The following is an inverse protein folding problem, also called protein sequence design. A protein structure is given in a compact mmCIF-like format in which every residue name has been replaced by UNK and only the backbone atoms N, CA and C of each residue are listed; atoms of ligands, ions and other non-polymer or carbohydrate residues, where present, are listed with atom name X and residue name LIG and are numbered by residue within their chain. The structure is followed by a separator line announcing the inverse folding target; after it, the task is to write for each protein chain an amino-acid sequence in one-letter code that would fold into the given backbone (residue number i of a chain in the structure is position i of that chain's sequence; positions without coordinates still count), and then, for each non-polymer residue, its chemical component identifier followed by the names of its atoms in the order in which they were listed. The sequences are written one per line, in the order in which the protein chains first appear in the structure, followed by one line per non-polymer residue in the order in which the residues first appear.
data_IF_349360700473
#
_entry.id   IF_349360700473
#
_cell.length_a   1.000
_cell.length_b   1.000
_cell.length_c   1.000
_cell.angle_alpha   90.00
_cell.angle_beta   90.00
_cell.angle_gamma   90.00
#
_symmetry.space_group_name_H-M   'P 1'
#
loop_
_entity.id
_entity.type
_entity.pdbx_description
1 polymer ?
#
# COMPACT_ATOMS: atom_id res chain seq x y z
N UNK A 1 31.97 55.65 31.89
CA UNK A 1 31.77 55.45 33.25
C UNK A 1 29.92 55.61 33.60
N UNK A 2 29.04 55.35 33.60
CA UNK A 2 29.04 53.63 34.41
C UNK A 2 29.06 52.73 32.63
N UNK A 3 28.99 52.00 32.69
CA UNK A 3 27.28 51.18 33.26
C UNK A 3 27.19 49.92 32.24
N UNK A 4 25.99 48.85 32.82
CA UNK A 4 25.80 47.08 32.62
C UNK A 4 25.36 47.10 31.45
N UNK A 5 24.71 45.80 31.33
CA UNK A 5 23.62 45.11 30.67
C UNK A 5 24.02 43.88 30.70
N UNK A 6 24.07 42.94 31.47
CA UNK A 6 23.93 41.38 31.04
C UNK A 6 22.65 40.63 30.52
N UNK A 7 22.82 39.77 29.58
CA UNK A 7 22.32 38.57 29.29
C UNK A 7 22.30 38.22 27.85
N UNK A 8 22.24 37.07 27.29
CA UNK A 8 22.46 35.55 27.49
C UNK A 8 20.94 35.18 27.22
N UNK A 9 21.28 34.43 26.53
CA UNK A 9 19.90 33.11 26.12
C UNK A 9 20.13 32.15 25.08
N UNK A 10 20.08 31.08 25.26
CA UNK A 10 20.20 29.75 24.15
C UNK A 10 18.67 29.91 23.31
N UNK A 11 18.83 30.12 22.06
CA UNK A 11 18.04 29.32 21.18
C UNK A 11 17.70 27.93 20.87
N UNK A 12 16.18 27.20 21.36
CA UNK A 12 16.35 25.91 21.41
C UNK A 12 16.23 25.27 20.24
N UNK A 13 16.68 24.29 20.14
CA UNK A 13 16.29 22.75 19.01
C UNK A 13 14.89 22.66 19.04
N UNK A 14 14.23 22.87 17.93
CA UNK A 14 12.98 22.49 18.06
C UNK A 14 12.68 21.02 17.38
N UNK A 15 12.14 20.08 18.34
CA UNK A 15 12.22 18.66 18.32
C UNK A 15 10.53 18.44 17.20
N UNK A 16 10.50 18.75 16.01
CA UNK A 16 9.16 17.90 15.49
C UNK A 16 8.96 16.27 15.09
N UNK A 17 8.68 15.80 16.61
CA UNK A 17 8.38 14.55 16.52
C UNK A 17 7.09 14.25 15.44
N UNK A 18 6.23 13.11 15.13
CA UNK A 18 5.38 12.84 14.00
C UNK A 18 4.14 13.06 15.18
N UNK A 19 3.32 14.04 14.77
CA UNK A 19 1.97 14.24 15.11
C UNK A 19 1.11 13.41 15.31
N UNK A 20 0.78 12.42 15.85
CA UNK A 20 -0.59 11.51 16.08
C UNK A 20 -2.08 12.03 16.30
N UNK A 21 -2.59 12.53 15.07
CA UNK A 21 -3.47 13.41 15.18
C UNK A 21 -4.93 12.18 15.25
N UNK A 22 -5.82 12.83 15.93
CA UNK A 22 -7.01 11.64 15.76
C UNK A 22 -7.85 11.41 14.64
N UNK A 23 -8.28 10.12 14.53
CA UNK A 23 -8.70 9.17 13.62
C UNK A 23 -9.70 10.33 12.94
N UNK A 24 -9.61 10.28 11.77
CA UNK A 24 -10.95 11.48 10.78
C UNK A 24 -11.70 10.67 10.59
N UNK A 25 -12.46 11.09 10.77
CA UNK A 25 -14.72 10.78 10.35
C UNK A 25 -14.97 11.05 9.16
N UNK A 26 -14.92 10.40 8.47
CA UNK A 26 -15.74 10.60 6.88
C UNK A 26 -17.07 11.47 6.84
N UNK A 27 -17.28 12.49 5.94
CA UNK A 27 -19.05 12.88 5.79
C UNK A 27 -19.93 11.76 5.47
N UNK A 28 -19.62 10.95 5.44
CA UNK A 28 -20.96 10.01 5.10
C UNK A 28 -21.56 9.50 6.50
N UNK A 29 -20.66 9.99 7.92
CA UNK A 29 -21.56 9.39 8.52
C UNK A 29 -20.99 8.03 9.59
N UNK A 30 -20.48 6.69 8.48
CA UNK A 30 -20.62 5.75 8.38
C UNK A 30 -19.80 5.15 9.32
N UNK A 31 -19.69 4.68 10.50
CA UNK A 31 -18.36 4.59 11.85
C UNK A 31 -18.48 3.08 11.46
N UNK A 32 -17.56 2.89 10.15
CA UNK A 32 -17.04 1.32 10.88
C UNK A 32 -15.75 1.46 11.33
N UNK A 33 -15.46 -0.26 11.66
CA UNK A 33 -14.17 -0.40 12.52
C UNK A 33 -13.00 -0.04 11.18
N UNK A 34 -11.87 -0.07 11.67
CA UNK A 34 -10.90 -0.31 11.07
C UNK A 34 -10.03 -1.53 10.87
N UNK A 35 -11.05 -2.46 11.46
CA UNK A 35 -11.14 -3.80 10.95
C UNK A 35 -11.91 -4.22 9.73
N UNK A 36 -13.20 -3.85 10.15
CA UNK A 36 -14.36 -4.24 8.80
C UNK A 36 -13.55 -3.59 7.42
N UNK A 37 -13.04 -2.15 7.57
CA UNK A 37 -12.69 -1.82 6.94
C UNK A 37 -11.27 -2.25 5.78
N UNK A 38 -10.58 -2.40 6.53
CA UNK A 38 -9.56 -3.38 6.35
C UNK A 38 -9.82 -5.01 5.71
N UNK A 39 -10.24 -5.18 7.01
CA UNK A 39 -10.92 -7.08 5.73
C UNK A 39 -11.65 -7.07 4.82
N UNK A 40 -12.43 -6.46 4.44
CA UNK A 40 -12.91 -5.59 2.93
C UNK A 40 -11.87 -5.28 2.01
N UNK A 41 -11.07 -4.71 1.92
CA UNK A 41 -9.28 -4.89 1.32
C UNK A 41 -8.83 -5.95 1.20
N UNK A 42 -8.69 -7.19 2.05
CA UNK A 42 -8.17 -8.43 2.20
C UNK A 42 -8.96 -9.41 1.55
N UNK A 43 -10.44 -8.90 1.12
CA UNK A 43 -11.17 -9.83 0.29
C UNK A 43 -11.27 -9.63 -0.87
N UNK A 44 -11.24 -7.99 -1.47
CA UNK A 44 -10.96 -8.01 -2.45
C UNK A 44 -9.19 -8.18 -3.05
N UNK A 45 -8.11 -8.31 -2.31
CA UNK A 45 -7.03 -9.32 -2.58
C UNK A 45 -7.35 -10.63 -3.02
N UNK A 46 -7.94 -11.45 -2.61
CA UNK A 46 -8.28 -12.84 -2.06
C UNK A 46 -8.95 -12.99 -3.29
N UNK A 47 -9.92 -11.81 -4.14
CA UNK A 47 -10.87 -12.03 -4.79
C UNK A 47 -10.03 -12.29 -6.26
N UNK A 48 -9.09 -11.39 -6.42
CA UNK A 48 -7.74 -11.24 -7.34
C UNK A 48 -7.18 -12.13 -7.48
N UNK A 49 -6.59 -12.94 -6.21
CA UNK A 49 -5.82 -13.61 -6.44
C UNK A 49 -6.63 -14.65 -6.88
N UNK A 50 -7.43 -15.46 -6.47
CA UNK A 50 -8.46 -16.28 -7.27
C UNK A 50 -9.02 -16.04 -8.70
N UNK A 51 -9.07 -14.94 -8.79
CA UNK A 51 -9.23 -14.56 -10.40
C UNK A 51 -8.04 -15.21 -11.24
N UNK A 52 -6.59 -14.66 -10.47
CA UNK A 52 -5.28 -14.48 -11.86
C UNK A 52 -4.94 -15.96 -11.30
N UNK A 53 -5.21 -16.50 -10.59
CA UNK A 53 -4.81 -17.94 -10.67
C UNK A 53 -5.21 -18.67 -11.32
N UNK A 54 -5.90 -18.27 -11.64
CA UNK A 54 -7.51 -19.57 -12.90
C UNK A 54 -6.43 -19.16 -14.34
N UNK A 55 -5.48 -18.20 -14.64
CA UNK A 55 -5.59 -17.69 -15.85
C UNK A 55 -3.98 -17.69 -16.52
N UNK A 56 -2.91 -17.37 -15.46
CA UNK A 56 -1.48 -17.71 -14.95
C UNK A 56 -0.86 -18.36 -13.51
N UNK A 57 0.19 -18.41 -13.63
CA UNK A 57 0.64 -18.98 -12.18
C UNK A 57 1.18 -17.45 -11.49
N UNK A 58 0.65 -18.07 -10.32
CA UNK A 58 1.12 -16.89 -9.29
C UNK A 58 1.50 -17.76 -8.20
N UNK A 59 2.23 -17.11 -7.55
CA UNK A 59 3.64 -17.76 -6.46
C UNK A 59 2.30 -16.84 -5.39
N UNK A 60 2.61 -15.56 -5.28
CA UNK A 60 1.97 -14.87 -4.12
C UNK A 60 1.27 -13.94 -4.61
N UNK A 61 0.05 -12.97 -3.87
CA UNK A 61 -0.28 -12.05 -3.65
C UNK A 61 -0.48 -11.48 -2.30
N UNK A 62 0.00 -10.00 -2.06
CA UNK A 62 -0.03 -9.17 -1.13
C UNK A 62 -1.03 -7.74 -1.10
N UNK A 63 -1.86 -7.67 -0.03
CA UNK A 63 -2.34 -6.17 0.00
C UNK A 63 -1.06 -5.24 0.48
N UNK A 64 -0.51 -4.29 -0.06
CA UNK A 64 0.09 -2.74 0.72
C UNK A 64 -0.50 -1.90 0.79
N UNK A 65 0.31 -0.83 0.62
CA UNK A 65 0.10 0.52 0.47
C UNK A 65 -0.77 1.15 2.34
N UNK A 66 -1.47 2.62 1.48
CA UNK A 66 -1.85 2.90 2.97
C UNK A 66 -3.22 1.91 3.42
N UNK A 67 -3.89 1.32 2.47
CA UNK A 67 -5.18 0.61 2.62
C UNK A 67 -4.85 -0.78 4.25
N UNK A 68 -3.51 -1.25 3.84
CA UNK A 68 -2.94 -2.18 4.72
C UNK A 68 -2.56 -1.72 6.01
N UNK A 69 -1.99 -0.36 6.19
CA UNK A 69 -1.47 -0.13 7.46
C UNK A 69 -2.86 0.76 7.75
N UNK A 70 -3.94 1.02 7.50
CA UNK A 70 -5.42 1.62 8.14
C UNK A 70 -5.25 3.37 8.65
N UNK A 71 -4.12 3.80 7.43
CA UNK A 71 -4.01 5.46 7.42
C UNK A 71 -4.41 5.59 6.25
N UNK A 72 -5.54 4.93 5.56
CA UNK A 72 -6.13 4.89 4.26
C UNK A 72 -7.05 6.34 4.06
N UNK A 73 -7.09 6.80 3.08
CA UNK A 73 -8.44 8.17 2.82
C UNK A 73 -9.45 7.39 1.79
N UNK A 74 -10.79 7.68 1.79
CA UNK A 74 -11.63 7.24 1.01
C UNK A 74 -11.18 6.82 -0.63
N UNK A 75 -10.28 7.90 -1.08
CA UNK A 75 -10.06 7.98 -2.27
C UNK A 75 -9.21 7.13 -2.50
N UNK A 76 -8.54 6.89 -1.49
CA UNK A 76 -7.28 6.19 -1.57
C UNK A 76 -6.90 4.42 -2.48
N UNK A 77 -5.71 4.47 -3.72
CA UNK A 77 -5.86 3.09 -4.32
C UNK A 77 -5.75 1.79 -3.60
N UNK A 78 -6.29 1.02 -4.01
CA UNK A 78 -5.68 -0.15 -3.25
C UNK A 78 -4.77 -1.46 -4.09
N UNK A 79 -3.49 -1.18 -3.57
CA UNK A 79 -1.72 -1.45 -4.05
C UNK A 79 -2.29 -2.90 -3.77
N UNK A 80 -1.71 -3.61 -4.86
CA UNK A 80 -1.57 -5.30 -4.64
C UNK A 80 -0.49 -5.77 -5.67
N UNK A 81 0.38 -6.17 -4.81
CA UNK A 81 1.53 -7.06 -5.06
C UNK A 81 0.99 -8.56 -5.70
N UNK A 82 1.99 -9.07 -7.35
CA UNK A 82 1.38 -10.09 -7.58
C UNK A 82 2.98 -10.31 -7.69
N UNK A 83 3.04 -12.31 -7.40
CA UNK A 83 4.46 -12.58 -7.33
C UNK A 83 4.39 -14.01 -8.36
N UNK A 84 4.75 -13.61 -9.78
CA UNK A 84 4.18 -14.56 -11.11
C UNK A 84 5.49 -15.38 -11.57
N UNK A 85 5.29 -16.02 -12.68
CA UNK A 85 6.46 -16.00 -14.05
C UNK A 85 6.62 -14.86 -14.76
N UNK A 86 7.62 -14.64 -15.76
CA UNK A 86 7.68 -14.03 -16.66
C UNK A 86 6.41 -13.58 -17.37
N UNK A 87 5.53 -12.69 -17.08
CA UNK A 87 4.51 -12.30 -18.15
C UNK A 87 4.71 -11.71 -19.28
N UNK A 88 3.87 -12.54 -20.64
CA UNK A 88 3.88 -11.81 -21.63
C UNK A 88 3.22 -10.41 -21.76
N UNK A 89 3.15 -9.72 -22.85
CA UNK A 89 2.31 -8.75 -22.98
C UNK A 89 0.90 -9.07 -22.93
N UNK A 90 0.39 -10.29 -23.50
CA UNK A 90 -1.28 -10.55 -23.67
C UNK A 90 -1.21 -10.70 -21.81
N UNK A 91 -0.63 -11.41 -21.11
CA UNK A 91 -1.23 -12.11 -20.38
C UNK A 91 -1.05 -10.44 -19.28
N UNK A 92 0.07 -10.19 -19.43
CA UNK A 92 0.06 -8.14 -18.38
C UNK A 92 -1.21 -7.62 -18.53
N UNK A 93 -1.73 -7.12 -19.63
CA UNK A 93 -2.79 -6.85 -20.20
C UNK A 93 -4.19 -7.76 -19.25
N UNK A 94 -4.05 -9.01 -19.60
CA UNK A 94 -5.11 -10.00 -18.32
C UNK A 94 -5.33 -9.21 -17.45
N UNK A 95 -3.99 -9.46 -16.71
CA UNK A 95 -4.16 -8.80 -15.30
C UNK A 95 -4.60 -7.04 -14.84
N UNK A 96 -3.87 -6.51 -15.74
CA UNK A 96 -4.86 -5.38 -15.56
C UNK A 96 -6.47 -5.63 -16.23
N UNK A 97 -6.80 -5.94 -16.85
CA UNK A 97 -8.19 -6.22 -17.47
C UNK A 97 -8.76 -6.76 -16.18
N UNK A 98 -9.01 -7.92 -15.61
CA UNK A 98 -8.94 -8.76 -14.10
C UNK A 98 -9.33 -7.98 -12.83
N UNK A 99 -8.20 -6.92 -13.02
CA UNK A 99 -8.01 -6.35 -11.75
C UNK A 99 -9.09 -4.73 -11.84
N UNK A 100 -9.17 -4.78 -13.11
CA UNK A 100 -9.67 -2.93 -13.48
C UNK A 100 -11.47 -3.76 -13.03
N UNK A 101 -11.66 -4.75 -13.74
CA UNK A 101 -13.16 -5.41 -13.30
C UNK A 101 -13.69 -5.68 -11.72
N UNK A 102 -12.43 -5.88 -11.08
CA UNK A 102 -12.37 -6.60 -9.30
C UNK A 102 -12.88 -4.87 -8.99
N UNK A 103 -11.82 -3.92 -9.34
CA UNK A 103 -12.02 -2.71 -8.41
C UNK A 103 -13.26 -1.54 -9.19
N UNK A 104 -13.85 -1.77 -10.54
CA UNK A 104 -15.41 -1.24 -10.79
C UNK A 104 -16.11 -1.86 -10.15
N UNK A 105 -16.16 -3.51 -10.10
CA UNK A 105 -16.89 -4.31 -9.15
C UNK A 105 -17.18 -3.50 -7.83
N UNK A 106 -15.92 -3.40 -7.29
CA UNK A 106 -16.26 -2.25 -5.54
C UNK A 106 -15.96 -0.95 -5.64
N UNK A 107 -16.28 -0.15 -6.48
CA UNK A 107 -15.85 1.64 -6.80
C UNK A 107 -14.69 1.68 -6.65
N UNK A 108 -13.56 1.06 -6.50
CA UNK A 108 -12.12 1.52 -6.34
C UNK A 108 -11.39 1.24 -7.54
N UNK A 109 -9.89 1.84 -7.34
CA UNK A 109 -9.31 1.45 -8.34
C UNK A 109 -8.15 0.36 -8.03
N UNK A 110 -7.72 -0.57 -8.17
CA UNK A 110 -7.09 -1.75 -7.50
C UNK A 110 -5.94 -1.75 -8.87
N UNK A 111 -4.71 -1.18 -8.34
CA UNK A 111 -3.03 -0.69 -8.63
C UNK A 111 -2.26 -2.37 -8.64
N UNK A 112 -1.97 -2.91 -9.37
CA UNK A 112 -0.91 -3.63 -9.55
C UNK A 112 0.35 -3.71 -9.54
N UNK A 113 1.47 -4.15 -8.52
CA UNK A 113 2.91 -4.17 -9.30
C UNK A 113 3.38 -5.70 -9.21
N UNK A 114 3.45 -5.98 -10.68
CA UNK A 114 3.63 -7.40 -10.67
C UNK A 114 4.83 -7.56 -10.54
N UNK A 115 5.58 -8.37 -10.09
CA UNK A 115 7.43 -8.48 -10.53
C UNK A 115 7.19 -10.54 -10.42
N UNK A 116 8.22 -10.49 -11.69
CA UNK A 116 8.44 -11.83 -12.03
C UNK A 116 9.79 -12.58 -10.98
N UNK A 117 9.67 -13.98 -10.65
CA UNK A 117 10.45 -14.72 -10.14
C UNK A 117 11.88 -14.52 -10.68
N UNK A 118 11.79 -14.51 -12.03
CA UNK A 118 13.24 -13.64 -12.62
C UNK A 118 13.60 -12.40 -12.25
N UNK A 119 13.06 -11.59 -11.94
CA UNK A 119 13.00 -10.18 -11.68
C UNK A 119 14.26 -10.32 -10.10
N UNK A 120 13.01 -11.41 -9.35
CA UNK A 120 13.30 -11.39 -7.92
C UNK A 120 14.56 -12.40 -7.81
N UNK A 121 15.13 -12.83 -8.25
CA UNK A 121 16.36 -14.16 -8.56
C UNK A 121 17.64 -13.38 -9.44
N UNK A 122 17.42 -12.85 -10.03
CA UNK A 122 18.54 -12.29 -10.85
C UNK A 122 18.63 -10.30 -11.32
N UNK A 123 17.37 -10.08 -11.20
CA UNK A 123 16.72 -8.91 -11.40
C UNK A 123 17.50 -7.98 -10.38
N UNK A 124 17.57 -6.20 -9.98
CA UNK A 124 17.97 -5.44 -8.90
C UNK A 124 16.60 -5.50 -8.44
N UNK A 125 15.58 -5.70 -8.92
CA UNK A 125 13.95 -5.97 -8.15
C UNK A 125 14.56 -6.71 -6.96
N UNK A 126 15.35 -7.08 -6.43
CA UNK A 126 15.57 -7.99 -5.26
C UNK A 126 15.76 -6.80 -4.34
N UNK A 127 16.72 -5.85 -4.60
CA UNK A 127 17.35 -5.12 -3.65
C UNK A 127 16.29 -3.22 -3.75
N UNK A 128 14.87 -3.57 -4.34
CA UNK A 128 13.85 -2.33 -4.42
C UNK A 128 13.38 -2.38 -2.97
N UNK A 129 13.48 -1.07 -2.50
CA UNK A 129 13.00 -0.54 -1.38
C UNK A 129 11.30 -1.19 -1.36
N UNK A 130 10.41 -0.68 -2.68
CA UNK A 130 9.56 -1.34 -2.45
C UNK A 130 8.76 -2.78 -2.38
N UNK A 131 9.63 -3.73 -3.08
CA UNK A 131 9.74 -4.83 -2.68
C UNK A 131 10.25 -5.41 -1.38
N UNK A 132 11.27 -4.75 -0.79
CA UNK A 132 11.43 -4.95 0.96
C UNK A 132 10.61 -4.36 1.54
N UNK A 133 9.59 -3.39 1.50
CA UNK A 133 8.65 -2.72 1.66
C UNK A 133 7.24 -3.74 1.53
N UNK A 134 7.06 -4.22 0.75
CA UNK A 134 6.00 -5.48 0.41
C UNK A 134 6.32 -6.81 1.23
N UNK A 135 6.99 -7.18 1.58
CA UNK A 135 7.50 -8.39 2.10
C UNK A 135 7.46 -7.88 3.61
N UNK A 136 7.53 -6.75 4.15
CA UNK A 136 7.54 -6.31 5.22
C UNK A 136 6.36 -6.16 5.58
N UNK A 137 5.82 -5.57 5.54
CA UNK A 137 4.18 -4.87 5.58
C UNK A 137 3.02 -4.75 4.81
N UNK A 138 3.10 -5.77 3.65
CA UNK A 138 2.42 -6.28 3.08
C UNK A 138 1.24 -7.59 3.64
N UNK A 139 0.33 -7.97 3.56
CA UNK A 139 -0.40 -8.63 4.18
C UNK A 139 -0.49 -9.63 3.07
N UNK A 140 -0.46 -11.00 3.44
CA UNK A 140 -0.80 -11.84 2.40
C UNK A 140 -1.85 -12.45 2.15
N UNK A 141 -2.77 -12.72 1.13
CA UNK A 141 -3.70 -13.88 0.89
C UNK A 141 -3.99 -14.80 -0.25
#
# INVERSE_FOLDING_TARGET
MPDEGRASSRKRRVSSGPTNGPCKTRPDGTAHSRRDERDRWIEIARKAKERLARQIPVFEVRLYGSRARGDDTPESDVDVYIETVSLTRQQRRLVSDILWEIGFENGVVVAPVVFSREDLENGPLSASPLYRTIKREGIPV
#
